data_IF_491478992378
#
_entry.id   IF_491478992378
#
_cell.length_a   1.000
_cell.length_b   1.000
_cell.length_c   1.000
_cell.angle_alpha   90.00
_cell.angle_beta   90.00
_cell.angle_gamma   90.00
#
_symmetry.space_group_name_H-M   'P 1'
#
loop_
_entity.id
_entity.type
_entity.pdbx_description
1 polymer ?
#
# COMPACT_ATOMS: atom_id res chain seq x y z
N UNK A 1 -60.34 23.07 24.41
CA UNK A 1 -59.77 22.04 23.14
C UNK A 1 -58.57 22.19 22.85
N UNK A 2 -57.76 21.42 22.80
CA UNK A 2 -56.53 21.20 21.74
C UNK A 2 -56.40 21.91 20.80
N UNK A 3 -55.28 22.60 20.07
CA UNK A 3 -54.11 22.84 19.28
C UNK A 3 -53.21 23.66 18.92
N UNK A 4 -51.90 23.51 18.49
CA UNK A 4 -50.83 22.56 18.57
C UNK A 4 -49.40 22.58 18.10
N UNK A 5 -48.31 21.70 18.41
CA UNK A 5 -47.26 21.92 18.15
C UNK A 5 -46.24 20.85 17.08
N UNK A 6 -45.66 20.96 16.48
CA UNK A 6 -44.27 21.78 16.22
C UNK A 6 -44.29 22.37 14.72
N UNK A 7 -43.36 23.13 14.24
CA UNK A 7 -41.91 22.68 13.37
C UNK A 7 -40.47 22.89 13.74
N UNK A 8 -39.78 22.32 14.87
CA UNK A 8 -38.35 22.88 14.78
C UNK A 8 -37.17 22.16 13.83
N UNK A 9 -37.56 22.39 12.59
CA UNK A 9 -36.80 21.74 11.29
C UNK A 9 -35.18 21.66 11.67
N UNK A 10 -34.50 20.51 12.05
CA UNK A 10 -32.84 21.31 11.80
C UNK A 10 -32.49 21.91 10.93
N UNK A 11 -31.91 23.13 11.35
CA UNK A 11 -30.87 23.89 10.26
C UNK A 11 -30.15 22.66 9.58
N UNK A 12 -30.56 22.25 8.12
CA UNK A 12 -29.27 21.52 7.05
C UNK A 12 -28.11 22.15 7.54
N UNK A 13 -27.09 21.48 6.97
CA UNK A 13 -25.87 21.70 7.04
C UNK A 13 -26.31 22.75 5.38
N UNK A 14 -25.09 23.84 5.71
CA UNK A 14 -25.25 25.14 4.76
C UNK A 14 -24.63 24.19 3.53
N UNK A 15 -25.18 25.03 2.47
CA UNK A 15 -25.19 24.71 1.34
C UNK A 15 -23.60 25.00 0.93
N UNK A 16 -22.70 24.44 0.21
CA UNK A 16 -21.45 24.88 -0.42
C UNK A 16 -21.73 25.55 -0.93
N UNK A 17 -20.99 27.19 -1.09
CA UNK A 17 -20.33 27.93 -2.07
C UNK A 17 -20.44 27.15 -3.37
N UNK A 18 -20.62 28.17 -4.21
CA UNK A 18 -20.08 27.67 -5.43
C UNK A 18 -19.15 27.56 -6.21
N UNK A 19 -18.65 26.14 -5.90
CA UNK A 19 -16.83 26.24 -6.41
C UNK A 19 -16.33 27.52 -7.23
N UNK A 20 -15.35 27.76 -7.34
CA UNK A 20 -14.77 28.89 -7.56
C UNK A 20 -15.18 28.46 -9.30
N UNK A 21 -15.59 29.50 -10.63
CA UNK A 21 -15.99 28.83 -11.87
C UNK A 21 -14.42 29.36 -12.33
N UNK A 22 -13.47 28.27 -12.50
CA UNK A 22 -12.27 28.73 -13.37
C UNK A 22 -12.79 28.54 -14.66
N UNK A 23 -12.27 29.76 -15.52
CA UNK A 23 -12.48 30.20 -16.58
C UNK A 23 -12.66 28.74 -17.87
N UNK A 24 -13.30 28.67 -18.99
CA UNK A 24 -13.35 27.79 -19.88
C UNK A 24 -11.91 27.90 -20.52
N UNK A 25 -10.73 27.21 -20.23
CA UNK A 25 -10.08 27.27 -21.39
C UNK A 25 -8.57 27.85 -20.25
N UNK A 26 -8.59 28.14 -19.13
CA UNK A 26 -7.70 27.86 -18.09
C UNK A 26 -8.07 26.43 -17.28
N UNK A 27 -6.47 25.81 -17.19
CA UNK A 27 -6.26 24.63 -16.64
C UNK A 27 -6.55 24.75 -14.87
N UNK A 28 -7.53 24.14 -14.34
CA UNK A 28 -7.72 24.62 -12.92
C UNK A 28 -6.78 24.32 -12.20
N UNK A 29 -6.18 24.63 -11.29
CA UNK A 29 -4.46 24.61 -10.61
C UNK A 29 -5.05 23.37 -10.13
N UNK A 30 -3.56 22.48 -10.48
CA UNK A 30 -3.70 21.00 -10.66
C UNK A 30 -3.57 20.35 -8.69
N UNK A 31 -5.24 19.67 -8.61
CA UNK A 31 -5.17 19.24 -7.29
C UNK A 31 -3.77 18.28 -7.02
N UNK A 32 -2.79 19.24 -6.44
CA UNK A 32 -1.61 18.40 -6.58
C UNK A 32 -1.57 17.73 -4.98
N UNK A 33 -2.60 17.97 -4.15
CA UNK A 33 -2.88 17.57 -2.87
C UNK A 33 -2.51 16.26 -2.16
N UNK A 34 -2.30 15.55 -3.35
CA UNK A 34 -1.47 13.83 -3.20
C UNK A 34 0.08 13.78 -3.52
N UNK A 35 0.43 14.33 -4.29
CA UNK A 35 1.87 14.06 -4.75
C UNK A 35 2.84 13.60 -3.58
N UNK A 36 2.64 13.91 -2.43
CA UNK A 36 3.25 13.31 -1.07
C UNK A 36 2.23 12.01 -0.67
N UNK A 37 1.41 11.53 -0.52
CA UNK A 37 0.29 11.28 0.08
C UNK A 37 0.84 9.64 -0.30
N UNK A 38 1.76 9.29 -0.55
CA UNK A 38 2.37 7.88 -0.22
C UNK A 38 2.61 7.41 1.06
N UNK A 39 2.55 5.81 1.73
CA UNK A 39 3.14 5.88 2.25
C UNK A 39 3.97 6.63 3.27
N UNK A 40 4.66 6.49 4.71
CA UNK A 40 6.22 7.26 4.37
C UNK A 40 6.71 5.93 4.67
N UNK A 41 7.60 5.51 4.22
CA UNK A 41 8.39 4.41 3.86
C UNK A 41 9.51 4.41 5.10
N UNK A 42 8.83 4.46 6.68
CA UNK A 42 10.06 4.48 7.55
C UNK A 42 10.32 3.26 8.12
N UNK A 43 8.92 2.35 7.69
CA UNK A 43 9.30 0.80 8.11
C UNK A 43 9.38 -0.25 7.53
N UNK A 44 10.17 -0.12 5.89
CA UNK A 44 10.58 -0.89 5.36
C UNK A 44 12.16 -1.25 5.09
N UNK A 45 12.83 -1.49 6.70
CA UNK A 45 14.41 -1.67 6.83
C UNK A 45 14.80 -3.39 5.97
N UNK A 46 15.34 -2.24 4.43
CA UNK A 46 15.53 -3.53 3.64
C UNK A 46 16.87 -4.32 4.38
N UNK A 47 17.42 -3.68 5.63
CA UNK A 47 19.17 -3.96 5.90
C UNK A 47 19.10 -5.27 6.58
N UNK A 48 19.01 -6.25 6.16
CA UNK A 48 19.55 -7.52 6.59
C UNK A 48 18.66 -8.90 6.62
N UNK A 49 17.36 -8.98 6.47
CA UNK A 49 16.67 -10.54 6.62
C UNK A 49 16.71 -10.98 5.41
N UNK A 50 16.94 -10.61 4.09
CA UNK A 50 16.99 -11.05 2.88
C UNK A 50 18.50 -12.24 2.83
N UNK A 51 19.06 -12.09 3.62
CA UNK A 51 20.54 -12.69 3.83
C UNK A 51 20.29 -14.08 4.43
N UNK A 52 19.46 -14.52 5.61
CA UNK A 52 19.31 -15.28 6.31
C UNK A 52 18.22 -16.80 5.26
N UNK A 53 17.22 -16.18 4.82
CA UNK A 53 16.66 -17.14 3.98
C UNK A 53 17.68 -17.82 2.79
N UNK A 54 18.43 -16.58 2.10
CA UNK A 54 19.57 -17.33 0.86
C UNK A 54 20.17 -18.08 1.10
N UNK A 55 20.72 -17.59 2.66
CA UNK A 55 22.05 -18.65 3.21
C UNK A 55 21.78 -20.00 3.26
N UNK A 56 20.50 -20.01 4.04
CA UNK A 56 19.62 -21.98 4.38
C UNK A 56 19.32 -22.35 2.93
N UNK A 57 18.74 -21.63 2.05
CA UNK A 57 18.65 -21.93 0.19
C UNK A 57 19.75 -22.11 0.42
N UNK A 58 21.02 -21.92 0.25
CA UNK A 58 22.37 -22.07 -0.31
C UNK A 58 23.22 -23.36 0.37
N UNK A 59 23.10 -23.44 1.50
CA UNK A 59 23.47 -24.91 2.13
C UNK A 59 22.68 -25.65 2.16
N UNK A 60 21.23 -25.42 1.76
CA UNK A 60 20.24 -26.63 1.53
C UNK A 60 20.69 -27.54 -0.05
N UNK A 61 21.01 -26.06 -1.19
CA UNK A 61 21.26 -26.70 -2.32
C UNK A 61 22.93 -27.48 -2.44
N UNK A 62 23.78 -26.99 -1.76
CA UNK A 62 25.17 -27.57 -1.51
C UNK A 62 24.89 -29.43 -1.12
N UNK A 63 24.20 -29.18 0.34
CA UNK A 63 23.95 -30.73 0.67
C UNK A 63 23.60 -31.13 -0.63
N UNK A 64 22.37 -30.80 -1.05
CA UNK A 64 21.89 -31.68 -2.02
C UNK A 64 22.37 -31.88 -3.32
N UNK A 65 23.01 -30.91 -3.77
CA UNK A 65 24.48 -31.28 -4.89
C UNK A 65 25.21 -32.49 -4.04
N UNK A 66 25.94 -32.21 -3.16
CA UNK A 66 26.82 -33.52 -2.64
C UNK A 66 26.27 -34.68 -3.04
N UNK A 67 24.60 -34.59 -2.17
CA UNK A 67 24.23 -35.73 -2.46
C UNK A 67 24.19 -36.54 -3.59
N UNK A 68 23.75 -36.02 -4.65
CA UNK A 68 23.84 -36.25 -5.57
C UNK A 68 24.96 -36.46 -6.81
N UNK A 69 25.99 -35.99 -6.26
CA UNK A 69 27.50 -36.67 -6.63
C UNK A 69 27.76 -38.07 -5.98
N UNK A 70 27.62 -37.74 -4.68
CA UNK A 70 27.75 -39.10 -3.77
C UNK A 70 27.22 -40.63 -4.67
N UNK A 71 25.74 -40.30 -4.54
CA UNK A 71 24.87 -40.99 -5.51
C UNK A 71 25.02 -41.35 -6.46
N UNK A 72 25.51 -40.57 -7.68
CA UNK A 72 26.00 -41.14 -8.87
C UNK A 72 27.63 -41.82 -8.70
N UNK A 73 28.21 -41.92 -7.72
CA UNK A 73 29.85 -41.88 -7.93
C UNK A 73 29.33 -43.37 -7.22
N UNK A 74 28.33 -43.49 -6.23
CA UNK A 74 28.31 -45.27 -6.37
C UNK A 74 27.18 -46.04 -7.26
N UNK A 75 26.51 -45.33 -8.06
CA UNK A 75 25.77 -46.14 -9.59
C UNK A 75 26.55 -45.84 -10.30
N UNK A 76 27.79 -45.76 -10.30
CA UNK A 76 28.63 -45.45 -11.36
C UNK A 76 30.14 -46.87 -11.62
N UNK A 77 29.63 -47.56 -11.01
CA UNK A 77 30.75 -48.19 -10.34
C UNK A 77 30.47 -49.39 -10.74
#
# INVERSE_FOLDING_TARGET
MTDKTPETGPLGPSRPEPASKVPPGETPPGESSMSGAGPQETYNPTKGWAKGPTTIILVLVVLFAAFCVAFAVVVSR
#
